data_IF_819423728123
#
_entry.id   IF_819423728123
#
_cell.length_a   1.000
_cell.length_b   1.000
_cell.length_c   1.000
_cell.angle_alpha   90.00
_cell.angle_beta   90.00
_cell.angle_gamma   90.00
#
_symmetry.space_group_name_H-M   'P 1'
#
loop_
_entity.id
_entity.type
_entity.pdbx_description
1 polymer ?
#
# COMPACT_ATOMS: atom_id res chain seq x y z
N UNK A 1 -12.30 18.68 0.55
CA UNK A 1 -11.79 17.41 0.82
C UNK A 1 -10.45 16.90 1.02
N UNK A 2 -10.17 16.32 2.37
CA UNK A 2 -8.92 16.01 2.30
C UNK A 2 -9.30 14.06 3.24
N UNK A 3 -9.05 13.48 1.89
CA UNK A 3 -8.55 12.05 2.69
C UNK A 3 -7.75 11.71 3.90
N UNK A 4 -6.83 12.20 4.02
CA UNK A 4 -6.15 12.10 6.14
C UNK A 4 -7.11 13.19 6.60
N UNK A 5 -8.08 13.79 6.83
CA UNK A 5 -9.04 14.62 7.52
C UNK A 5 -10.15 13.51 7.57
N UNK A 6 -10.62 13.19 6.46
CA UNK A 6 -11.76 12.02 6.66
C UNK A 6 -11.49 10.92 7.33
N UNK A 7 -9.71 10.51 7.26
CA UNK A 7 -9.63 9.19 7.55
C UNK A 7 -9.21 9.66 9.26
N UNK A 8 -8.95 10.79 9.47
CA UNK A 8 -9.01 11.30 10.78
C UNK A 8 -10.45 10.95 12.09
N UNK A 9 -10.90 11.90 11.18
CA UNK A 9 -12.23 11.94 11.47
C UNK A 9 -12.88 10.42 11.69
N UNK A 10 -12.84 9.97 10.84
CA UNK A 10 -13.61 8.05 10.63
C UNK A 10 -12.82 7.49 11.95
N UNK A 11 -11.45 7.71 12.52
CA UNK A 11 -10.93 6.77 13.36
C UNK A 11 -11.43 7.88 14.74
N UNK A 12 -12.09 8.72 14.88
CA UNK A 12 -11.92 9.64 16.33
C UNK A 12 -12.76 8.83 17.08
N UNK A 13 -12.13 8.69 18.64
CA UNK A 13 -12.17 7.41 19.61
C UNK A 13 -12.05 6.21 19.67
N UNK A 14 -11.22 6.15 18.78
CA UNK A 14 -9.88 5.43 19.10
C UNK A 14 -8.83 5.09 19.45
N UNK A 15 -8.24 4.98 20.56
CA UNK A 15 -6.54 4.86 21.43
C UNK A 15 -5.60 4.18 20.66
N UNK A 16 -5.99 5.20 19.09
CA UNK A 16 -4.78 4.86 18.24
C UNK A 16 -3.97 6.40 18.58
N UNK A 17 -2.33 6.68 19.01
CA UNK A 17 -1.86 7.79 18.31
C UNK A 17 -1.89 8.11 17.15
N UNK A 18 -2.20 9.59 16.74
CA UNK A 18 -2.13 10.04 15.78
C UNK A 18 -1.59 10.60 14.72
N UNK A 19 -0.20 10.41 15.08
CA UNK A 19 1.26 9.97 14.49
C UNK A 19 0.89 8.37 13.49
N UNK A 20 0.56 7.14 14.30
CA UNK A 20 0.48 6.23 13.43
C UNK A 20 -0.66 6.13 12.19
N UNK A 21 -1.76 6.60 12.89
CA UNK A 21 -2.88 6.97 12.20
C UNK A 21 -2.32 7.75 10.61
N UNK A 22 -1.64 8.97 10.96
CA UNK A 22 -1.05 10.09 9.92
C UNK A 22 -0.39 9.05 8.44
N UNK A 23 0.86 8.31 9.36
CA UNK A 23 1.69 7.85 8.35
C UNK A 23 0.70 6.36 7.80
N UNK A 24 -0.25 5.70 8.20
CA UNK A 24 -0.89 4.57 7.84
C UNK A 24 -1.99 5.41 6.49
N UNK A 25 -2.38 6.87 6.83
CA UNK A 25 -3.33 7.18 6.01
C UNK A 25 -2.41 7.77 4.50
N UNK A 26 -1.09 8.15 4.86
CA UNK A 26 0.39 7.87 3.88
C UNK A 26 0.47 6.79 2.68
N UNK A 27 0.56 5.79 3.69
CA UNK A 27 0.62 4.14 2.84
C UNK A 27 -0.50 4.21 2.39
N UNK A 28 -1.80 4.13 2.55
CA UNK A 28 -2.66 4.21 2.04
C UNK A 28 -2.88 4.99 0.64
N UNK A 29 -2.73 5.95 0.55
CA UNK A 29 -2.71 6.76 -0.51
C UNK A 29 -1.96 6.83 -1.45
N UNK A 30 -0.48 6.27 -1.05
CA UNK A 30 0.61 5.21 -1.68
C UNK A 30 0.09 4.70 -2.28
N UNK A 31 -0.47 3.59 -1.70
CA UNK A 31 -1.02 2.44 -2.52
C UNK A 31 -2.25 2.48 -3.45
N UNK A 32 -3.03 3.52 -2.90
CA UNK A 32 -4.31 3.63 -4.31
C UNK A 32 -3.53 4.72 -5.66
N UNK A 33 -2.80 5.48 -5.25
CA UNK A 33 -1.99 5.92 -6.22
C UNK A 33 -1.26 5.24 -7.50
N UNK A 34 -0.23 4.31 -6.43
CA UNK A 34 0.43 3.41 -7.26
C UNK A 34 1.29 3.69 -8.28
N UNK A 35 1.50 3.31 -9.28
CA UNK A 35 2.37 3.94 -10.40
C UNK A 35 1.87 4.81 -11.58
N UNK A 36 0.36 5.38 -11.10
CA UNK A 36 -0.78 5.77 -12.19
C UNK A 36 0.05 7.77 -12.40
N UNK A 37 0.59 7.81 -11.26
CA UNK A 37 1.63 9.13 -11.40
C UNK A 37 3.12 9.03 -10.85
N UNK A 38 3.53 9.85 -11.45
CA UNK A 38 5.13 9.76 -11.43
C UNK A 38 5.48 10.84 -12.01
N UNK A 39 7.63 10.75 -11.50
CA UNK A 39 7.90 12.21 -12.00
C UNK A 39 8.94 11.61 -12.60
N UNK A 40 9.11 12.52 -14.25
CA UNK A 40 9.77 12.03 -15.09
C UNK A 40 11.28 12.80 -14.68
N UNK A 41 12.24 12.29 -14.49
CA UNK A 41 13.84 12.74 -14.23
C UNK A 41 14.48 12.11 -15.13
N UNK A 42 14.02 12.65 -17.03
CA UNK A 42 14.48 12.06 -18.16
C UNK A 42 14.83 10.43 -17.61
N UNK A 43 15.83 10.30 -17.02
CA UNK A 43 16.44 8.54 -17.06
C UNK A 43 15.95 7.70 -16.02
N UNK A 44 14.91 8.28 -14.73
CA UNK A 44 14.30 7.37 -13.81
C UNK A 44 13.53 7.92 -13.58
N UNK A 45 12.32 6.92 -13.55
CA UNK A 45 10.71 7.07 -13.02
C UNK A 45 10.82 7.02 -11.74
N UNK A 46 9.94 7.93 -10.97
CA UNK A 46 10.06 8.30 -9.32
C UNK A 46 8.54 8.17 -9.30
N UNK A 47 8.02 7.02 -8.64
CA UNK A 47 6.97 6.30 -8.07
C UNK A 47 6.45 6.73 -6.64
N UNK A 48 5.41 7.28 -6.30
CA UNK A 48 4.77 7.54 -4.42
C UNK A 48 4.97 6.02 -3.91
N UNK A 49 6.03 5.49 -4.13
CA UNK A 49 6.38 4.09 -3.27
C UNK A 49 6.51 4.55 -1.60
N UNK A 50 5.85 4.28 -1.03
CA UNK A 50 6.64 4.68 0.30
C UNK A 50 6.46 3.15 1.68
N UNK A 51 7.74 3.36 1.87
CA UNK A 51 7.92 1.89 2.87
C UNK A 51 8.14 2.74 4.23
N UNK A 52 6.97 2.31 5.16
CA UNK A 52 7.06 2.73 6.16
C UNK A 52 7.06 1.55 7.41
N UNK A 53 7.85 2.33 8.47
CA UNK A 53 7.81 1.54 9.87
C UNK A 53 7.60 2.29 10.82
N UNK A 54 6.63 1.39 11.46
CA UNK A 54 6.13 2.27 12.96
C UNK A 54 6.63 1.68 14.11
N UNK A 55 7.36 2.43 14.98
CA UNK A 55 8.32 2.29 15.78
C UNK A 55 7.62 2.34 17.34
N UNK A 56 7.77 2.02 18.38
CA UNK A 56 7.08 2.37 19.06
C UNK A 56 6.92 0.95 20.43
N UNK A 57 6.58 1.28 21.62
CA UNK A 57 6.51 0.13 22.69
C UNK A 57 5.65 -0.68 22.49
N UNK A 58 5.78 -1.56 23.21
CA UNK A 58 4.59 -2.94 22.85
C UNK A 58 2.93 -2.45 23.23
N UNK A 59 2.14 -2.88 23.19
CA UNK A 59 0.79 -2.29 23.24
C UNK A 59 0.47 -1.01 22.37
N UNK A 60 1.73 -0.44 21.66
CA UNK A 60 0.65 0.76 21.21
C UNK A 60 0.47 1.11 20.09
N UNK A 61 -0.59 0.16 19.89
CA UNK A 61 -1.47 0.08 18.82
C UNK A 61 -1.12 0.37 17.23
N UNK A 62 0.12 -0.03 17.27
CA UNK A 62 0.39 0.23 15.83
C UNK A 62 0.10 -1.03 14.61
N UNK A 63 -0.29 -1.87 15.46
CA UNK A 63 -0.75 -2.88 14.08
C UNK A 63 -1.69 -2.51 13.97
N UNK A 64 -3.28 -2.03 14.81
CA UNK A 64 -4.08 -1.24 14.95
C UNK A 64 -4.44 -0.15 13.73
N UNK A 65 -3.52 0.78 14.01
CA UNK A 65 -3.11 1.97 12.86
C UNK A 65 -2.84 1.74 11.42
N UNK A 66 -1.99 0.35 11.14
CA UNK A 66 -2.06 -0.34 10.33
C UNK A 66 -3.06 -1.25 9.62
N UNK A 67 -3.78 -1.64 10.06
CA UNK A 67 -4.94 -2.78 10.08
C UNK A 67 -6.25 -1.70 9.18
N UNK A 68 -6.31 -0.40 10.05
CA UNK A 68 -7.25 0.23 9.70
C UNK A 68 -7.07 0.72 7.96
N UNK A 69 -5.95 1.58 7.63
CA UNK A 69 -5.55 1.74 6.33
C UNK A 69 -5.97 0.62 5.62
N UNK A 70 -5.30 -0.71 6.15
CA UNK A 70 -4.97 -1.96 5.21
C UNK A 70 -6.58 -2.36 4.61
N UNK A 71 -7.67 -2.29 5.88
CA UNK A 71 -9.27 -2.70 5.64
C UNK A 71 -9.48 -1.79 4.89
N UNK A 72 -9.40 -0.16 4.35
CA UNK A 72 -10.34 0.77 3.43
C UNK A 72 -9.58 0.14 2.34
N UNK A 73 -8.37 0.11 2.30
CA UNK A 73 -7.52 -0.15 0.78
C UNK A 73 -7.99 -1.63 0.43
N UNK A 74 -7.94 -2.60 1.18
CA UNK A 74 -8.72 -4.06 0.65
C UNK A 74 -9.87 -3.44 0.27
N UNK A 75 -10.78 -2.87 0.66
CA UNK A 75 -12.37 -2.62 0.37
C UNK A 75 -12.20 -1.60 -0.41
N UNK A 76 -11.61 -0.48 -0.97
CA UNK A 76 -11.81 0.33 -1.91
C UNK A 76 -11.00 -0.20 -3.33
N UNK A 77 -10.18 -0.78 -3.23
CA UNK A 77 -9.21 -1.69 -4.23
C UNK A 77 -9.15 -2.99 -4.22
N UNK A 78 -10.72 -3.72 -4.70
CA UNK A 78 -10.18 -5.75 -4.55
C UNK A 78 -8.93 -6.01 -5.32
N UNK A 79 -8.54 -5.10 -6.30
CA UNK A 79 -7.97 -5.77 -7.30
C UNK A 79 -6.07 -5.21 -6.90
N UNK A 80 -6.14 -4.93 -5.98
CA UNK A 80 -4.46 -5.04 -5.71
C UNK A 80 -4.16 -6.40 -4.98
N UNK A 81 -2.70 -6.42 -5.13
CA UNK A 81 -2.35 -7.80 -4.52
C UNK A 81 -1.68 -7.16 -3.67
N UNK A 82 -1.92 -8.10 -2.24
CA UNK A 82 -1.44 -7.78 -0.67
C UNK A 82 -0.53 -9.04 -0.58
N UNK A 83 0.22 -8.68 -0.03
CA UNK A 83 1.27 -10.01 0.85
C UNK A 83 0.67 -10.03 2.14
N UNK A 84 1.03 -11.38 2.50
CA UNK A 84 0.08 -11.88 3.70
C UNK A 84 1.08 -11.39 5.30
N UNK A 85 0.34 -11.24 6.02
CA UNK A 85 1.03 -10.82 7.42
C UNK A 85 2.63 -11.55 8.16
N UNK A 86 2.78 -12.97 7.59
CA UNK A 86 3.71 -13.55 8.07
C UNK A 86 4.93 -13.88 7.05
N UNK A 87 4.56 -13.19 5.35
CA UNK A 87 5.42 -13.60 4.73
C UNK A 87 6.88 -13.72 4.76
N UNK A 88 7.50 -14.59 4.07
CA UNK A 88 8.64 -15.12 4.32
C UNK A 88 9.16 -14.36 3.14
N UNK A 89 10.61 -14.22 3.27
CA UNK A 89 11.28 -13.53 2.03
C UNK A 89 10.81 -14.40 0.72
N UNK A 90 10.83 -15.64 1.17
CA UNK A 90 10.69 -16.72 -0.53
C UNK A 90 9.20 -16.31 -0.53
N UNK A 91 8.40 -16.46 0.09
CA UNK A 91 6.90 -16.24 0.06
C UNK A 91 6.36 -14.90 -0.80
N UNK A 92 7.09 -13.67 -0.51
CA UNK A 92 7.16 -12.62 -1.25
C UNK A 92 7.75 -12.67 -2.46
N UNK A 93 9.07 -13.33 -3.22
CA UNK A 93 9.14 -13.40 -4.14
C UNK A 93 8.55 -14.45 -5.12
N UNK A 94 7.53 -15.44 -4.34
CA UNK A 94 6.78 -16.60 -5.38
C UNK A 94 5.80 -15.96 -5.55
N UNK A 95 4.79 -14.22 -4.93
CA UNK A 95 4.23 -13.95 -5.04
C UNK A 95 4.45 -12.98 -6.21
N UNK A 96 5.44 -12.46 -6.19
CA UNK A 96 6.03 -11.24 -6.96
C UNK A 96 6.31 -11.80 -8.64
N UNK A 97 6.69 -13.52 -8.59
CA UNK A 97 6.81 -14.41 -9.75
C UNK A 97 5.35 -15.14 -10.09
N UNK A 98 4.08 -14.96 -9.63
CA UNK A 98 2.96 -15.52 -10.32
C UNK A 98 2.73 -14.22 -10.89
N UNK A 99 2.59 -13.37 -10.14
CA UNK A 99 2.20 -12.66 -10.90
C UNK A 99 3.32 -11.34 -12.71
N UNK A 100 4.17 -11.81 -12.24
CA UNK A 100 5.06 -11.86 -13.54
C UNK A 100 5.02 -12.66 -14.85
N UNK A 101 4.79 -14.09 -13.94
CA UNK A 101 4.02 -15.40 -15.04
C UNK A 101 3.23 -14.94 -15.56
N UNK A 102 1.95 -14.28 -14.81
CA UNK A 102 1.05 -13.96 -15.32
C UNK A 102 1.26 -12.99 -16.76
N UNK A 103 1.92 -11.96 -15.89
CA UNK A 103 2.34 -10.91 -17.11
C UNK A 103 2.99 -11.53 -18.42
N UNK A 104 3.85 -12.51 -17.91
CA UNK A 104 4.40 -13.35 -19.45
C UNK A 104 3.38 -14.05 -20.58
N UNK A 105 2.16 -14.26 -19.70
CA UNK A 105 1.52 -15.05 -20.65
C UNK A 105 0.58 -14.35 -21.12
N UNK A 106 0.91 -12.80 -21.14
CA UNK A 106 -0.09 -12.16 -21.72
C UNK A 106 0.97 -10.89 -22.89
N UNK A 107 1.89 -11.81 -22.76
CA UNK A 107 3.21 -10.68 -23.06
C UNK A 107 2.74 -10.00 -24.42
N UNK A 108 1.95 -10.37 -25.54
CA UNK A 108 1.31 -9.60 -26.40
C UNK A 108 0.43 -8.62 -26.65
N UNK A 109 -0.39 -8.86 -24.88
CA UNK A 109 -1.09 -7.54 -24.57
C UNK A 109 0.41 -7.24 -23.67
N UNK A 110 1.48 -6.57 -24.39
CA UNK A 110 2.57 -5.37 -23.84
C UNK A 110 2.09 -4.68 -23.21
N UNK A 111 0.92 -4.41 -22.92
CA UNK A 111 0.64 -3.12 -22.03
C UNK A 111 0.71 -4.41 -20.82
N UNK A 112 1.28 -3.67 -20.17
CA UNK A 112 2.07 -4.17 -18.58
C UNK A 112 0.54 -3.13 -18.13
N UNK A 113 -0.14 -4.12 -17.47
CA UNK A 113 -0.98 -2.84 -17.14
C UNK A 113 -0.50 -1.81 -16.10
N UNK A 114 -0.30 -0.91 -15.75
CA UNK A 114 0.29 -0.21 -14.69
C UNK A 114 -0.48 0.14 -13.47
N UNK A 115 -1.88 -0.85 -13.85
CA UNK A 115 -2.88 -0.40 -12.84
C UNK A 115 -3.03 -1.73 -12.00
N UNK A 116 -2.07 -2.76 -11.98
CA UNK A 116 -1.46 -3.71 -11.41
C UNK A 116 -0.60 -3.63 -10.31
N UNK A 117 -0.01 -2.62 -10.37
CA UNK A 117 0.63 -2.10 -9.38
C UNK A 117 0.08 -1.62 -8.13
#
# INVERSE_FOLDING_TARGET
MSFIRDFFLHNQGNEIPKRYLLWSAYGALSSAIGPRVHLDLHHIYVVPNIYIILVGKAGGRKTSARDKAYDLVVEALPSLTFSGDNDTYQGIITAMERDTCWSKKTRNLTVRNPHRV
#
